data_IF_750600915518
#
_entry.id   IF_750600915518
#
_cell.length_a   1.000
_cell.length_b   1.000
_cell.length_c   1.000
_cell.angle_alpha   90.00
_cell.angle_beta   90.00
_cell.angle_gamma   90.00
#
_symmetry.space_group_name_H-M   'P 1'
#
loop_
_entity.id
_entity.type
_entity.pdbx_description
1 polymer ?
#
# COMPACT_ATOMS: atom_id res chain seq x y z
N UNK A 1 6.41 -51.42 -1.82
CA UNK A 1 7.06 -50.88 -0.58
C UNK A 1 5.83 -49.80 -1.10
N UNK A 2 4.85 -49.42 -0.62
CA UNK A 2 4.06 -47.93 -0.37
C UNK A 2 4.64 -47.18 1.04
N UNK A 3 5.77 -45.81 0.74
CA UNK A 3 6.11 -44.69 1.65
C UNK A 3 4.94 -44.56 2.72
N UNK A 4 4.66 -44.50 3.40
CA UNK A 4 3.79 -44.05 4.26
C UNK A 4 4.23 -42.58 4.70
N UNK A 5 4.32 -42.06 3.72
CA UNK A 5 4.85 -39.90 4.11
C UNK A 5 3.46 -40.05 5.61
N UNK A 6 3.93 -39.93 6.44
CA UNK A 6 3.59 -39.52 7.73
C UNK A 6 3.09 -37.78 7.61
N UNK A 7 1.82 -37.72 7.47
CA UNK A 7 1.53 -36.34 7.57
C UNK A 7 1.44 -36.23 8.87
N UNK A 8 2.31 -34.88 9.25
CA UNK A 8 2.70 -33.90 10.23
C UNK A 8 1.52 -33.07 10.39
N UNK A 9 -0.19 -33.39 11.10
CA UNK A 9 -0.93 -32.70 11.13
C UNK A 9 -0.69 -30.90 11.35
N UNK A 10 -0.60 -30.74 10.82
CA UNK A 10 -0.19 -29.12 10.50
C UNK A 10 -1.30 -28.32 11.34
N UNK A 11 -0.38 -27.82 12.63
CA UNK A 11 -1.92 -26.92 13.20
C UNK A 11 -1.66 -25.50 12.54
N UNK A 12 -2.90 -25.49 12.51
CA UNK A 12 -3.03 -24.26 11.92
C UNK A 12 -2.84 -22.95 12.39
N UNK A 13 -1.80 -21.76 11.86
CA UNK A 13 -1.28 -20.34 12.33
C UNK A 13 -2.47 -19.53 12.23
N UNK A 14 -2.18 -18.66 13.86
CA UNK A 14 -3.01 -17.68 13.65
C UNK A 14 -2.15 -16.35 13.39
N UNK A 15 -2.41 -16.05 12.11
CA UNK A 15 -2.14 -14.54 11.61
C UNK A 15 -2.74 -13.50 12.36
N UNK A 16 -2.65 -12.30 12.75
CA UNK A 16 -3.06 -11.70 13.40
C UNK A 16 -2.70 -10.37 12.60
N UNK A 17 -3.79 -9.69 11.86
CA UNK A 17 -3.66 -8.12 11.34
C UNK A 17 -4.35 -6.87 12.24
N UNK A 18 -3.17 -6.07 12.49
CA UNK A 18 -4.21 -4.71 13.42
C UNK A 18 -3.83 -3.85 12.29
N UNK A 19 -4.92 -3.42 12.31
CA UNK A 19 -5.78 -2.10 12.01
C UNK A 19 -6.16 -1.22 12.35
N UNK A 20 -6.27 0.02 12.22
CA UNK A 20 -6.74 0.99 12.95
C UNK A 20 -7.63 2.41 12.02
N UNK A 21 -8.44 3.35 12.30
CA UNK A 21 -9.17 4.32 11.42
C UNK A 21 -7.98 5.13 11.03
N UNK A 22 -7.90 5.22 9.45
CA UNK A 22 -6.83 5.72 8.74
C UNK A 22 -5.28 5.16 8.78
N UNK A 23 -5.51 3.71 8.47
CA UNK A 23 -4.36 3.04 8.28
C UNK A 23 -4.54 2.46 6.51
N UNK A 24 -3.52 2.21 5.92
CA UNK A 24 -3.66 2.08 4.32
C UNK A 24 -3.92 0.40 4.09
N UNK A 25 -5.08 0.70 3.35
CA UNK A 25 -6.30 -0.60 3.32
C UNK A 25 -5.21 -1.91 2.52
N UNK A 26 -4.31 -1.30 1.39
CA UNK A 26 -3.49 -2.62 1.54
C UNK A 26 -1.79 -3.07 2.56
N UNK A 27 -1.92 -2.31 2.89
CA UNK A 27 -0.97 -2.55 4.43
C UNK A 27 -1.60 -4.04 4.93
N UNK A 28 -2.80 -4.07 4.89
CA UNK A 28 -3.88 -5.00 5.80
C UNK A 28 -4.26 -6.34 4.44
N UNK A 29 -4.83 -5.61 3.57
CA UNK A 29 -5.70 -6.44 2.61
C UNK A 29 -4.52 -7.33 1.35
N UNK A 30 -3.35 -6.81 1.37
CA UNK A 30 -2.39 -7.38 0.78
C UNK A 30 -1.73 -8.51 1.20
N UNK A 31 -1.10 -8.83 2.79
CA UNK A 31 -0.69 -9.50 3.68
C UNK A 31 -2.00 -10.79 3.76
N UNK A 32 -3.06 -9.98 3.70
CA UNK A 32 -4.32 -10.58 3.62
C UNK A 32 -4.58 -12.05 2.91
N UNK A 33 -4.60 -11.17 1.59
CA UNK A 33 -4.74 -12.10 0.39
C UNK A 33 -3.71 -13.20 -0.12
N UNK A 34 -2.56 -12.86 0.68
CA UNK A 34 -1.20 -14.24 0.49
C UNK A 34 -1.73 -15.17 1.24
N UNK A 35 -1.89 -14.85 2.66
CA UNK A 35 -2.05 -16.38 3.65
C UNK A 35 -3.38 -17.04 3.23
N UNK A 36 -4.88 -15.87 2.96
CA UNK A 36 -5.60 -16.61 2.89
C UNK A 36 -5.38 -17.67 1.34
N UNK A 37 -4.64 -17.12 0.46
CA UNK A 37 -4.72 -18.11 -1.24
C UNK A 37 -3.74 -19.45 -0.76
N UNK A 38 -2.54 -18.84 -0.11
CA UNK A 38 -1.65 -20.42 0.79
C UNK A 38 -2.48 -20.89 1.25
N UNK A 39 -3.80 -21.01 2.39
CA UNK A 39 -4.59 -22.23 2.82
C UNK A 39 -5.65 -22.08 2.01
N UNK A 40 -6.04 -21.71 0.79
CA UNK A 40 -6.73 -22.23 -0.48
C UNK A 40 -5.88 -23.05 -1.31
N UNK A 41 -4.87 -22.91 -1.73
CA UNK A 41 -3.96 -23.42 -2.71
C UNK A 41 -3.48 -24.85 -1.53
N UNK A 42 -3.70 -25.17 -0.39
CA UNK A 42 -3.26 -26.25 0.17
C UNK A 42 -4.68 -27.40 0.41
N UNK A 43 -5.46 -26.99 -0.27
CA UNK A 43 -6.51 -27.95 -0.20
C UNK A 43 -6.51 -29.46 -0.42
N UNK A 44 -6.67 -30.15 0.45
CA UNK A 44 -6.53 -31.80 0.60
C UNK A 44 -6.04 -31.53 1.94
N UNK A 45 -5.22 -30.84 2.34
CA UNK A 45 -5.63 -31.07 4.24
C UNK A 45 -6.73 -30.61 5.22
N UNK A 46 -7.01 -31.81 6.22
CA UNK A 46 -7.89 -31.37 6.94
C UNK A 46 -8.00 -29.80 7.76
N UNK A 47 -7.31 -29.64 7.76
CA UNK A 47 -7.30 -28.06 8.23
C UNK A 47 -6.20 -27.13 7.84
N UNK A 48 -6.44 -25.95 7.46
CA UNK A 48 -5.88 -24.77 6.69
C UNK A 48 -4.87 -24.28 7.51
N UNK A 49 -3.76 -24.49 6.42
CA UNK A 49 -2.54 -23.55 7.18
C UNK A 49 -2.34 -22.58 8.38
N UNK A 50 -3.34 -21.17 7.68
CA UNK A 50 -3.44 -20.06 8.42
C UNK A 50 -5.14 -19.65 8.85
N UNK A 51 -5.26 -19.47 10.17
CA UNK A 51 -5.91 -18.47 9.99
C UNK A 51 -6.76 -16.87 10.43
N UNK A 52 -6.61 -16.38 9.66
CA UNK A 52 -6.73 -15.18 9.35
C UNK A 52 -7.37 -13.95 10.44
N UNK A 53 -7.19 -13.20 11.04
CA UNK A 53 -7.90 -12.32 12.46
C UNK A 53 -7.52 -11.10 11.90
N UNK A 54 -8.33 -10.04 11.55
CA UNK A 54 -8.26 -8.44 11.42
C UNK A 54 -8.80 -7.81 12.91
N UNK A 55 -7.31 -7.39 13.39
CA UNK A 55 -8.13 -6.61 14.71
C UNK A 55 -8.11 -4.79 14.28
N UNK A 56 -8.86 -4.34 15.24
CA UNK A 56 -9.01 -2.37 15.48
C UNK A 56 -9.09 -2.02 16.83
N UNK A 57 -9.49 -0.74 17.10
CA UNK A 57 -9.74 -0.85 18.25
C UNK A 57 -11.20 -1.06 18.84
N UNK A 58 -12.15 -1.40 17.73
CA UNK A 58 -13.74 -1.98 17.67
C UNK A 58 -13.63 -2.99 16.92
N UNK A 59 -14.18 -4.00 16.79
CA UNK A 59 -14.78 -5.12 16.27
C UNK A 59 -16.16 -4.63 15.29
N UNK A 60 -15.71 -4.38 14.01
CA UNK A 60 -16.46 -3.60 13.10
C UNK A 60 -16.10 -3.00 12.18
N UNK A 61 -17.29 -2.02 11.28
CA UNK A 61 -16.26 -1.53 10.38
C UNK A 61 -15.35 -0.12 10.63
N UNK A 62 -14.16 -0.01 10.06
CA UNK A 62 -13.37 0.80 10.39
C UNK A 62 -12.83 1.81 8.85
N UNK A 63 -12.62 3.21 8.98
CA UNK A 63 -11.90 3.32 7.29
C UNK A 63 -10.30 3.30 7.15
N UNK A 64 -10.59 3.04 6.20
CA UNK A 64 -8.79 3.14 5.67
C UNK A 64 -8.75 4.59 5.08
N UNK A 65 -7.23 4.84 4.97
CA UNK A 65 -7.45 6.31 4.31
C UNK A 65 -7.48 6.31 2.92
N UNK A 66 -7.47 5.14 1.77
CA UNK A 66 -8.21 5.51 0.71
C UNK A 66 -9.76 5.46 0.43
N UNK A 67 -10.48 5.86 2.02
CA UNK A 67 -12.44 5.88 2.25
C UNK A 67 -12.44 4.26 2.06
N UNK A 68 -11.56 3.23 1.62
CA UNK A 68 -12.21 1.67 1.80
C UNK A 68 -12.93 1.41 2.94
N UNK A 69 -13.92 1.20 3.72
CA UNK A 69 -14.21 0.07 4.69
C UNK A 69 -14.08 -0.80 4.74
N UNK A 70 -13.44 -1.48 5.88
CA UNK A 70 -12.35 -2.75 6.39
C UNK A 70 -13.92 -3.06 7.70
N UNK A 71 -14.09 -4.30 7.61
CA UNK A 71 -14.06 -4.97 8.55
C UNK A 71 -13.14 -5.95 9.84
N UNK A 72 -13.09 -5.19 11.20
CA UNK A 72 -12.31 -5.54 12.04
C UNK A 72 -13.43 -7.41 12.88
N UNK A 73 -12.67 -8.57 12.54
CA UNK A 73 -13.14 -9.20 13.39
C UNK A 73 -13.42 -9.69 14.86
N UNK A 74 -12.32 -8.27 15.61
CA UNK A 74 -12.98 -7.94 16.98
C UNK A 74 -11.75 -6.37 17.13
N UNK A 75 -11.81 -6.65 18.76
CA UNK A 75 -10.81 -5.43 19.17
C UNK A 75 -9.59 -5.97 19.90
N UNK A 76 -8.29 -5.12 19.63
CA UNK A 76 -6.88 -5.92 19.91
C UNK A 76 -7.20 -5.53 21.84
N UNK A 77 -7.78 -4.55 22.09
CA UNK A 77 -8.10 -5.23 23.76
C UNK A 77 -8.78 -6.14 24.26
N UNK A 78 -9.53 -6.60 23.31
CA UNK A 78 -10.28 -7.83 24.23
C UNK A 78 -9.93 -9.35 23.13
N UNK A 79 -8.97 -9.30 22.30
CA UNK A 79 -8.61 -10.29 22.20
C UNK A 79 -7.47 -10.92 22.92
N UNK A 80 -8.08 -12.88 23.31
CA UNK A 80 -7.12 -13.28 24.09
C UNK A 80 -6.84 -14.55 23.29
N UNK A 81 -7.04 -14.63 22.02
CA UNK A 81 -6.54 -16.05 21.36
C UNK A 81 -4.54 -16.05 21.74
N UNK A 82 -4.15 -16.61 21.25
CA UNK A 82 -2.70 -16.45 20.45
C UNK A 82 -2.72 -16.33 19.37
N UNK A 83 -1.71 -15.79 18.64
CA UNK A 83 -1.50 -15.28 17.57
C UNK A 83 0.26 -15.52 17.45
N UNK A 84 0.31 -16.54 16.60
CA UNK A 84 1.34 -17.03 15.43
C UNK A 84 2.41 -15.73 15.53
N UNK A 85 1.23 -15.31 14.47
CA UNK A 85 2.43 -14.14 14.01
C UNK A 85 1.70 -12.89 14.00
N UNK A 86 1.49 -11.70 14.49
CA UNK A 86 1.14 -10.18 14.70
C UNK A 86 2.13 -9.40 13.44
N UNK A 87 1.01 -8.55 12.92
CA UNK A 87 1.38 -7.45 12.02
C UNK A 87 0.85 -6.29 12.05
N UNK A 88 1.54 -5.43 12.20
CA UNK A 88 1.12 -4.16 12.30
C UNK A 88 0.82 -3.46 10.98
N UNK A 89 -0.20 -2.72 10.82
CA UNK A 89 -0.37 -2.04 9.19
C UNK A 89 0.50 -0.53 9.86
N UNK A 90 0.51 -0.16 8.51
CA UNK A 90 1.12 1.93 8.67
C UNK A 90 -0.13 2.47 8.07
N UNK A 91 -0.02 3.49 7.87
CA UNK A 91 -0.79 4.61 7.49
C UNK A 91 -0.12 6.02 7.64
N UNK A 92 -0.64 7.04 6.90
CA UNK A 92 0.29 8.19 6.64
C UNK A 92 0.21 9.30 7.96
N UNK A 93 -0.83 8.90 8.94
CA UNK A 93 -0.90 9.52 10.32
C UNK A 93 -0.98 8.34 11.46
N UNK A 94 0.45 8.11 12.07
CA UNK A 94 0.66 7.12 13.24
C UNK A 94 0.74 8.16 14.31
N UNK A 95 0.25 9.13 14.27
CA UNK A 95 0.24 9.57 15.80
C UNK A 95 -0.65 9.42 16.85
N UNK A 96 -2.15 8.73 16.31
CA UNK A 96 -2.79 8.47 17.64
C UNK A 96 -2.61 7.12 18.08
N UNK A 97 -1.87 6.48 16.77
CA UNK A 97 -1.21 5.56 17.21
C UNK A 97 -0.02 4.77 18.25
N UNK A 98 0.73 5.94 18.02
CA UNK A 98 2.09 5.79 18.82
C UNK A 98 1.73 6.70 20.10
N UNK A 99 0.42 7.53 20.12
CA UNK A 99 0.09 7.97 21.62
C UNK A 99 -0.76 7.35 22.10
N UNK A 100 -1.23 5.63 21.31
CA UNK A 100 -2.08 4.99 22.14
C UNK A 100 -1.73 4.26 22.98
N UNK A 101 -0.82 4.83 24.20
CA UNK A 101 0.02 3.80 25.66
C UNK A 101 -0.94 2.80 25.81
N UNK A 102 -2.00 2.20 25.92
CA UNK A 102 -2.76 1.12 25.96
C UNK A 102 -2.57 0.11 24.74
N UNK A 103 -2.44 0.73 23.61
CA UNK A 103 -2.10 -0.35 22.13
C UNK A 103 -0.96 -0.33 22.56
N UNK A 104 0.40 0.50 22.82
CA UNK A 104 1.67 0.00 22.63
C UNK A 104 1.78 -0.80 23.81
N UNK A 105 0.95 -0.86 25.31
CA UNK A 105 1.58 -1.68 26.43
C UNK A 105 0.77 -3.26 25.82
N UNK A 106 -0.01 -3.12 24.97
CA UNK A 106 -1.00 -4.44 24.70
C UNK A 106 0.32 -5.47 23.54
N UNK A 107 0.77 -4.47 22.62
CA UNK A 107 1.78 -4.82 21.61
C UNK A 107 2.84 -5.42 21.79
N UNK A 108 3.17 -5.12 23.48
CA UNK A 108 4.75 -5.58 23.87
C UNK A 108 3.97 -6.90 24.80
N UNK A 109 2.88 -6.84 25.28
CA UNK A 109 2.13 -8.08 25.77
C UNK A 109 2.01 -9.56 24.95
N UNK A 110 1.62 -9.41 23.58
CA UNK A 110 1.46 -9.99 22.33
C UNK A 110 2.72 -10.59 21.92
N UNK A 111 3.61 -9.87 21.25
CA UNK A 111 5.24 -9.85 21.03
C UNK A 111 5.32 -11.06 22.15
N UNK A 112 5.38 -10.47 23.19
CA UNK A 112 5.91 -11.85 24.28
C UNK A 112 4.97 -12.79 23.98
N UNK A 113 4.44 -13.38 23.40
CA UNK A 113 3.13 -14.78 23.45
C UNK A 113 3.57 -14.83 21.84
N UNK A 114 3.96 -14.36 20.87
CA UNK A 114 3.98 -14.55 19.58
C UNK A 114 5.16 -15.02 18.97
N UNK A 115 5.39 -16.37 17.67
CA UNK A 115 6.65 -16.43 17.46
C UNK A 115 7.39 -15.47 16.08
N UNK A 116 6.27 -14.79 15.79
CA UNK A 116 6.75 -13.32 15.08
C UNK A 116 5.66 -12.41 15.17
N UNK A 117 6.77 -10.88 15.32
CA UNK A 117 5.92 -10.07 15.13
C UNK A 117 6.39 -9.17 13.97
N UNK A 118 5.71 -8.58 13.36
CA UNK A 118 6.35 -7.78 11.93
C UNK A 118 5.25 -6.16 12.06
N UNK A 119 5.59 -5.42 10.93
CA UNK A 119 4.92 -4.00 10.71
C UNK A 119 5.41 -3.95 9.10
N UNK A 120 4.44 -3.45 8.34
CA UNK A 120 4.48 -2.56 7.23
C UNK A 120 4.39 -1.37 7.16
N UNK A 121 4.98 -0.60 6.46
CA UNK A 121 4.96 0.57 5.92
C UNK A 121 5.41 1.32 7.00
N UNK A 122 4.22 2.48 7.80
CA UNK A 122 5.22 3.35 9.04
C UNK A 122 4.40 2.63 10.24
N UNK A 123 4.09 1.62 10.30
CA UNK A 123 3.56 0.42 11.30
C UNK A 123 5.11 0.21 11.88
N UNK A 124 6.08 0.22 11.72
CA UNK A 124 7.60 -0.09 12.33
C UNK A 124 7.36 1.42 13.33
N UNK A 125 6.52 2.43 13.34
CA UNK A 125 7.04 3.40 14.29
C UNK A 125 6.28 3.01 15.63
N UNK A 126 5.26 2.82 15.09
CA UNK A 126 4.22 1.69 16.53
C UNK A 126 5.23 1.04 17.73
N UNK A 127 5.85 0.13 16.39
CA UNK A 127 6.68 -1.19 16.84
C UNK A 127 7.91 -0.39 18.06
N UNK A 128 8.44 0.80 17.16
CA UNK A 128 9.48 1.58 17.98
C UNK A 128 9.06 2.12 18.98
N UNK A 129 8.02 2.55 19.20
CA UNK A 129 7.25 3.25 19.98
C UNK A 129 6.88 2.83 21.08
N UNK A 130 6.58 1.28 20.68
CA UNK A 130 6.31 0.25 21.75
C UNK A 130 8.01 -0.17 22.41
N UNK A 131 9.05 0.21 21.81
CA UNK A 131 10.47 -0.26 22.68
C UNK A 131 10.49 -1.88 21.50
N UNK A 132 9.95 -2.31 20.86
CA UNK A 132 10.11 -4.06 20.01
C UNK A 132 11.37 -3.78 19.22
N UNK A 133 11.56 -2.47 18.56
CA UNK A 133 12.79 -2.42 17.42
C UNK A 133 14.37 -2.32 17.91
N UNK A 134 14.19 -1.80 19.65
CA UNK A 134 15.39 -1.49 19.93
C UNK A 134 16.50 -2.32 20.05
N UNK A 135 17.73 -2.01 19.44
CA UNK A 135 19.18 -2.56 18.97
C UNK A 135 18.73 -3.75 17.67
N UNK A 136 17.39 -3.62 17.30
CA UNK A 136 16.97 -4.68 15.98
C UNK A 136 17.11 -3.74 14.40
N UNK A 137 17.88 -4.51 13.85
CA UNK A 137 17.54 -4.11 12.48
C UNK A 137 15.99 -4.21 11.67
N UNK A 138 15.64 -2.84 11.11
CA UNK A 138 14.20 -2.73 10.85
C UNK A 138 14.17 -1.75 9.24
N UNK A 139 13.32 -2.21 8.81
CA UNK A 139 13.13 -1.15 7.80
C UNK A 139 11.40 -0.38 7.55
N UNK A 140 11.51 0.66 6.97
CA UNK A 140 9.82 1.06 7.02
C UNK A 140 10.08 1.98 5.63
N UNK A 141 8.59 2.57 5.31
CA UNK A 141 8.21 3.60 4.26
C UNK A 141 9.69 3.84 3.68
N UNK A 142 9.56 4.25 2.88
CA UNK A 142 11.41 5.10 2.26
C UNK A 142 10.96 6.74 3.18
N UNK A 143 9.65 7.16 3.19
CA UNK A 143 9.16 8.82 3.94
C UNK A 143 9.61 8.83 5.27
N UNK A 144 9.27 8.20 6.26
CA UNK A 144 9.56 7.63 7.40
C UNK A 144 10.94 7.10 8.00
N UNK A 145 11.76 6.87 6.93
CA UNK A 145 13.10 6.41 7.30
C UNK A 145 13.90 7.49 7.81
N UNK A 146 14.03 8.50 7.94
CA UNK A 146 14.44 9.19 8.79
C UNK A 146 14.12 9.49 10.11
N UNK A 147 12.73 9.64 10.20
CA UNK A 147 12.14 9.95 11.42
C UNK A 147 12.79 8.45 12.27
N UNK A 148 12.22 7.48 11.39
CA UNK A 148 12.62 6.35 12.52
C UNK A 148 13.93 6.41 12.78
N UNK A 149 15.36 6.44 12.38
CA UNK A 149 16.06 6.79 12.25
C UNK A 149 16.70 7.75 13.45
N UNK A 150 15.86 8.94 13.39
CA UNK A 150 16.22 10.13 14.30
C UNK A 150 15.49 9.89 16.03
N UNK A 151 14.16 9.51 15.25
CA UNK A 151 13.75 9.57 16.48
C UNK A 151 13.68 8.09 17.59
N UNK A 152 14.22 7.68 16.89
CA UNK A 152 14.63 5.82 17.60
C UNK A 152 15.85 5.33 17.03
N UNK A 153 16.91 6.15 17.40
CA UNK A 153 18.13 5.87 17.44
C UNK A 153 19.30 4.37 17.86
N UNK A 154 18.21 4.04 18.55
CA UNK A 154 18.63 2.44 18.70
C UNK A 154 18.18 1.73 17.48
N UNK A 155 17.33 1.77 16.98
CA UNK A 155 16.90 1.10 16.17
C UNK A 155 17.94 1.18 14.59
N UNK A 156 18.59 -0.07 14.09
CA UNK A 156 19.33 -0.10 13.16
C UNK A 156 18.44 0.08 11.75
N UNK A 157 18.32 1.31 11.35
CA UNK A 157 17.38 1.34 10.15
C UNK A 157 18.25 0.94 9.11
N UNK A 158 17.40 -0.14 7.90
CA UNK A 158 18.14 -0.19 6.82
C UNK A 158 17.16 0.36 5.85
N UNK A 159 17.20 1.64 5.32
CA UNK A 159 16.80 2.24 4.31
C UNK A 159 16.55 1.99 3.36
N UNK A 160 17.18 1.04 2.27
CA UNK A 160 16.71 0.43 0.80
C UNK A 160 15.82 -0.39 0.97
N UNK A 161 16.25 -1.75 2.29
CA UNK A 161 15.83 -2.92 2.17
C UNK A 161 13.97 -2.91 2.01
N UNK A 162 13.61 -3.38 0.89
CA UNK A 162 12.00 -3.93 0.43
C UNK A 162 11.25 -4.66 2.09
N UNK A 163 12.31 -5.80 2.91
CA UNK A 163 11.53 -6.07 4.20
C UNK A 163 13.21 -6.52 4.62
N UNK A 164 12.85 -6.43 6.00
CA UNK A 164 13.73 -7.05 6.78
C UNK A 164 13.46 -7.81 8.39
N UNK A 165 14.33 -9.34 8.02
CA UNK A 165 14.64 -9.94 9.10
C UNK A 165 15.41 -9.64 10.18
N UNK A 166 14.65 -9.94 11.49
CA UNK A 166 15.77 -10.06 12.80
C UNK A 166 15.26 -10.44 13.92
N UNK A 167 15.45 -11.98 13.96
CA UNK A 167 15.10 -12.70 14.71
C UNK A 167 13.75 -13.06 14.34
N UNK A 168 12.93 -12.41 15.49
CA UNK A 168 11.48 -12.91 15.43
C UNK A 168 10.86 -11.48 14.88
N UNK A 169 11.65 -10.46 14.47
CA UNK A 169 10.95 -9.34 14.34
C UNK A 169 10.83 -9.30 12.29
N UNK A 170 9.82 -8.85 11.82
CA UNK A 170 9.84 -8.59 10.45
C UNK A 170 9.46 -7.15 10.06
N UNK A 171 9.85 -6.47 9.58
CA UNK A 171 9.48 -4.84 8.82
C UNK A 171 9.69 -4.74 7.23
N UNK A 172 8.79 -4.43 6.97
CA UNK A 172 8.58 -4.40 5.09
C UNK A 172 8.22 -2.61 5.48
N UNK A 173 9.23 -2.18 4.15
CA UNK A 173 9.02 -1.13 3.43
C UNK A 173 7.59 -0.45 3.10
N UNK A 174 6.60 -0.85 2.60
CA UNK A 174 5.72 -0.25 1.82
C UNK A 174 4.69 -1.36 1.49
N UNK A 175 3.54 -0.51 0.93
CA UNK A 175 2.25 -1.05 0.68
C UNK A 175 2.63 -2.39 -0.51
N UNK A 176 3.08 -2.17 -1.28
CA UNK A 176 2.66 -3.36 -1.68
C UNK A 176 4.25 -4.64 -1.48
N UNK A 177 5.24 -4.17 -0.73
CA UNK A 177 6.16 -4.92 0.06
C UNK A 177 5.82 -5.81 1.36
N UNK A 178 4.36 -5.36 1.68
CA UNK A 178 3.27 -6.26 2.39
C UNK A 178 3.24 -7.87 2.02
N UNK A 179 3.30 -8.17 0.49
CA UNK A 179 3.26 -8.86 -0.07
C UNK A 179 4.55 -9.70 -0.61
N UNK A 180 5.05 -9.17 -0.51
CA UNK A 180 6.99 -9.85 -0.59
C UNK A 180 7.18 -10.38 0.65
N UNK A 181 6.79 -9.70 1.79
CA UNK A 181 6.87 -10.10 3.39
C UNK A 181 6.09 -11.33 3.66
N UNK A 182 4.62 -11.44 3.45
CA UNK A 182 4.01 -12.22 3.41
C UNK A 182 4.25 -13.84 2.59
N UNK A 183 4.66 -13.14 1.38
CA UNK A 183 5.36 -14.35 0.38
C UNK A 183 6.38 -15.32 1.18
N UNK A 184 7.55 -14.31 2.15
CA UNK A 184 8.94 -15.34 2.44
C UNK A 184 8.21 -15.90 3.64
N UNK A 185 7.51 -15.05 4.64
CA UNK A 185 6.69 -15.91 5.66
C UNK A 185 5.92 -17.23 5.44
N UNK A 186 5.16 -17.14 4.16
CA UNK A 186 4.82 -18.44 3.85
C UNK A 186 5.73 -19.13 3.16
N UNK A 187 6.88 -18.79 2.34
CA UNK A 187 8.13 -19.63 2.14
C UNK A 187 8.72 -20.50 3.34
N UNK A 188 8.96 -19.85 4.66
CA UNK A 188 9.30 -20.23 6.19
C UNK A 188 8.78 -21.50 6.41
N UNK A 189 6.82 -20.82 6.35
CA UNK A 189 6.37 -21.66 7.33
C UNK A 189 5.43 -23.00 6.57
N UNK A 190 5.37 -22.77 4.78
CA UNK A 190 4.73 -24.16 4.01
C UNK A 190 6.05 -24.75 2.74
N UNK A 191 7.25 -23.79 3.08
CA UNK A 191 8.33 -24.16 2.10
C UNK A 191 8.13 -23.08 0.40
N UNK A 192 9.09 -23.79 -0.14
CA UNK A 192 9.13 -22.28 -1.57
C UNK A 192 8.59 -22.78 -2.77
N UNK A 193 7.85 -24.27 -2.75
CA UNK A 193 6.69 -24.47 -3.60
C UNK A 193 5.64 -24.03 -3.52
N UNK A 194 4.91 -24.01 -2.49
CA UNK A 194 3.70 -22.79 -1.90
C UNK A 194 3.65 -21.64 -1.89
N UNK A 195 4.82 -21.01 -1.83
CA UNK A 195 4.88 -19.54 -1.92
C UNK A 195 5.17 -19.48 -3.54
N UNK A 196 5.95 -20.52 -3.92
CA UNK A 196 6.04 -20.18 -5.46
C UNK A 196 4.33 -19.96 -6.44
N UNK A 197 3.46 -20.77 -5.80
CA UNK A 197 2.04 -21.48 -6.23
C UNK A 197 1.46 -20.07 -6.31
N UNK A 198 1.37 -19.39 -4.57
CA UNK A 198 0.84 -18.20 -4.36
C UNK A 198 1.42 -16.71 -4.90
N UNK A 199 2.67 -16.75 -5.26
CA UNK A 199 2.89 -15.50 -6.26
C UNK A 199 2.91 -16.19 -7.42
N UNK A 200 2.96 -17.23 -8.28
CA UNK A 200 2.12 -17.04 -9.93
C UNK A 200 0.80 -16.56 -9.64
N UNK A 201 0.10 -17.28 -8.65
CA UNK A 201 -1.21 -16.80 -8.99
C UNK A 201 -1.79 -15.22 -8.49
N UNK A 202 -0.96 -14.59 -7.71
CA UNK A 202 -0.66 -13.04 -7.70
C UNK A 202 -0.33 -12.27 -8.69
N UNK A 203 0.42 -13.56 -9.72
CA UNK A 203 1.44 -12.58 -10.58
C UNK A 203 2.95 -11.94 -10.03
N UNK A 204 3.09 -12.38 -8.69
CA UNK A 204 4.22 -10.93 -8.27
C UNK A 204 5.45 -12.06 -8.83
N UNK A 205 6.80 -11.61 -7.94
CA UNK A 205 7.65 -12.03 -7.99
C UNK A 205 7.74 -12.38 -6.66
N UNK A 206 8.44 -13.85 -6.51
CA UNK A 206 8.99 -14.68 -5.10
C UNK A 206 9.81 -13.62 -4.70
N UNK A 207 10.74 -13.12 -4.96
CA UNK A 207 11.74 -12.45 -4.69
C UNK A 207 11.67 -11.31 -5.53
N UNK A 208 11.37 -9.92 -5.20
CA UNK A 208 11.72 -8.74 -5.66
C UNK A 208 12.93 -8.22 -5.97
N UNK A 209 13.74 -7.93 -7.37
CA UNK A 209 14.64 -7.33 -7.18
C UNK A 209 14.87 -5.71 -6.86
N UNK A 210 15.97 -5.61 -6.32
CA UNK A 210 16.08 -4.75 -6.12
C UNK A 210 15.93 -3.89 -5.01
N UNK A 211 16.01 -2.49 -4.42
CA UNK A 211 14.92 -1.63 -2.98
C UNK A 211 14.83 -0.82 -2.82
N UNK A 212 13.86 -0.42 -1.98
CA UNK A 212 13.11 1.27 -1.80
C UNK A 212 13.71 2.42 -3.04
N UNK A 213 14.91 2.27 -3.02
CA UNK A 213 15.91 3.88 -3.61
C UNK A 213 15.19 3.71 -4.79
N UNK A 214 14.92 2.79 -5.66
CA UNK A 214 14.18 3.11 -6.57
C UNK A 214 12.83 4.09 -6.83
N UNK A 215 12.13 4.07 -5.78
CA UNK A 215 11.36 4.69 -5.79
C UNK A 215 11.08 6.06 -4.83
N UNK A 216 12.18 6.13 -4.14
CA UNK A 216 12.53 6.90 -3.38
C UNK A 216 12.97 8.83 -4.47
N UNK A 217 12.18 9.71 -4.45
CA UNK A 217 12.19 10.92 -5.59
C UNK A 217 14.29 11.34 -5.09
N UNK A 218 14.46 11.41 -3.93
CA UNK A 218 15.74 11.76 -3.44
C UNK A 218 16.49 10.35 -3.91
N UNK A 219 16.17 8.98 -3.75
CA UNK A 219 17.31 8.50 -4.35
C UNK A 219 17.28 8.27 -5.53
N UNK A 220 16.39 8.72 -6.52
CA UNK A 220 16.22 8.77 -8.16
C UNK A 220 17.43 9.92 -8.42
N UNK A 221 16.86 11.43 -7.85
CA UNK A 221 18.23 11.97 -8.30
C UNK A 221 19.88 11.38 -8.00
N UNK A 222 19.98 10.57 -6.88
CA UNK A 222 21.03 10.33 -6.73
C UNK A 222 21.77 9.02 -7.51
N UNK A 223 20.29 8.41 -8.46
CA UNK A 223 20.59 6.94 -8.86
C UNK A 223 20.87 7.76 -10.52
N UNK A 224 20.63 8.83 -10.20
CA UNK A 224 20.62 10.00 -11.79
C UNK A 224 21.94 10.87 -12.04
N UNK A 225 23.39 10.14 -11.00
CA UNK A 225 24.10 10.37 -11.31
C UNK A 225 24.58 9.54 -12.72
N UNK A 226 24.65 10.99 -13.67
CA UNK A 226 24.99 11.01 -14.97
C UNK A 226 23.35 10.92 -16.26
N UNK A 227 22.53 11.11 -15.19
CA UNK A 227 21.44 11.66 -15.85
C UNK A 227 21.41 13.12 -16.41
N UNK A 228 20.82 13.61 -17.24
CA UNK A 228 21.57 15.20 -17.66
C UNK A 228 20.42 16.36 -17.02
N UNK A 229 19.00 15.29 -16.87
CA UNK A 229 18.13 16.38 -15.70
C UNK A 229 18.25 16.29 -14.20
N UNK A 230 18.67 15.39 -13.57
CA UNK A 230 18.66 15.10 -12.24
C UNK A 230 18.70 16.32 -11.48
N UNK A 231 20.13 17.23 -11.46
CA UNK A 231 19.52 18.41 -10.81
C UNK A 231 18.91 19.15 -11.05
N UNK A 232 18.46 19.11 -11.94
CA UNK A 232 16.77 19.81 -12.31
C UNK A 232 15.63 19.40 -11.43
N UNK A 233 15.61 17.89 -11.92
CA UNK A 233 14.79 17.35 -10.78
C UNK A 233 14.46 17.32 -9.51
N UNK A 234 15.59 17.85 -8.93
CA UNK A 234 15.93 17.94 -7.17
C UNK A 234 15.53 19.09 -6.87
N UNK A 235 15.92 20.27 -7.89
CA UNK A 235 15.81 21.59 -7.70
C UNK A 235 14.00 21.75 -7.91
N UNK A 236 13.34 21.59 -8.77
CA UNK A 236 11.70 21.10 -9.21
C UNK A 236 11.27 20.35 -7.62
N UNK A 237 11.78 19.95 -7.05
CA UNK A 237 11.41 19.58 -5.72
C UNK A 237 11.29 20.55 -4.67
N UNK A 238 12.13 21.37 -4.78
CA UNK A 238 12.15 22.26 -3.65
C UNK A 238 11.84 23.24 -4.28
N UNK A 239 11.60 23.81 -5.32
CA UNK A 239 11.21 25.12 -5.68
C UNK A 239 10.07 25.05 -6.06
N UNK A 240 8.82 23.74 -6.59
CA UNK A 240 7.63 23.31 -6.94
C UNK A 240 6.37 24.96 -6.24
N UNK A 241 6.44 25.57 -5.49
CA UNK A 241 5.63 26.36 -5.26
C UNK A 241 5.97 28.21 -6.17
N UNK A 242 7.10 28.11 -6.28
CA UNK A 242 7.71 29.00 -7.49
C UNK A 242 7.20 29.56 -8.59
N UNK A 243 6.94 29.86 -9.39
CA UNK A 243 6.00 30.05 -10.81
C UNK A 243 7.68 29.79 -11.72
N UNK A 244 7.53 28.48 -12.12
CA UNK A 244 8.51 27.55 -13.05
C UNK A 244 7.93 27.78 -14.48
N UNK A 245 8.84 27.89 -15.23
CA UNK A 245 8.13 27.94 -16.70
C UNK A 245 9.24 26.88 -17.49
N UNK A 246 8.94 26.10 -18.92
CA UNK A 246 9.68 25.56 -19.51
C UNK A 246 11.18 26.12 -19.88
N UNK A 247 11.08 27.21 -20.04
CA UNK A 247 12.82 28.27 -20.10
C UNK A 247 13.31 28.18 -18.93
N UNK A 248 12.76 28.26 -18.10
CA UNK A 248 13.48 28.23 -16.85
C UNK A 248 13.96 26.92 -16.65
N UNK A 249 13.31 26.14 -16.77
CA UNK A 249 13.98 24.21 -16.57
C UNK A 249 14.70 24.28 -17.74
N UNK A 250 15.12 24.77 -18.81
CA UNK A 250 16.06 24.00 -19.82
C UNK A 250 17.10 24.75 -19.69
N UNK A 251 16.90 26.33 -19.35
CA UNK A 251 18.54 27.09 -19.00
C UNK A 251 18.88 26.64 -17.59
N UNK A 252 18.48 26.11 -16.67
CA UNK A 252 18.74 26.00 -15.71
C UNK A 252 19.38 23.81 -15.32
N UNK A 253 19.02 23.38 -16.77
CA UNK A 253 19.76 22.33 -17.51
C UNK A 253 20.54 22.43 -18.22
N UNK A 254 20.87 23.53 -18.45
CA UNK A 254 22.03 23.81 -19.25
C UNK A 254 21.91 23.63 -20.64
N UNK A 255 20.97 23.63 -21.26
CA UNK A 255 19.98 23.26 -22.75
C UNK A 255 19.45 24.14 -23.43
N UNK A 256 19.22 24.43 -24.34
CA UNK A 256 18.65 24.88 -25.48
C UNK A 256 16.75 24.70 -25.27
N UNK A 257 15.87 25.03 -25.49
CA UNK A 257 14.11 24.77 -25.13
C UNK A 257 13.95 23.11 -26.36
N UNK A 258 14.62 23.51 -27.49
CA UNK A 258 14.58 22.04 -28.42
C UNK A 258 15.04 20.65 -27.55
N UNK A 259 16.40 21.10 -26.79
CA UNK A 259 17.35 20.33 -26.93
C UNK A 259 16.80 19.57 -25.42
N UNK A 260 16.13 20.38 -24.42
CA UNK A 260 15.50 19.82 -23.30
C UNK A 260 14.17 19.37 -23.46
N UNK A 261 13.51 19.41 -24.42
CA UNK A 261 12.22 18.93 -24.60
C UNK A 261 12.53 17.34 -25.16
N UNK A 262 13.65 17.29 -25.78
CA UNK A 262 13.83 15.80 -26.50
C UNK A 262 14.22 15.08 -25.16
N UNK A 263 15.40 15.55 -24.34
CA UNK A 263 16.09 14.90 -23.44
C UNK A 263 15.42 14.65 -22.10
N UNK A 264 13.94 15.35 -21.59
CA UNK A 264 12.97 15.45 -20.94
C UNK A 264 12.13 14.19 -21.33
N UNK A 265 11.33 14.12 -22.83
CA UNK A 265 11.23 12.98 -22.93
C UNK A 265 11.88 11.67 -23.27
N UNK A 266 13.30 11.94 -23.30
CA UNK A 266 14.07 10.60 -23.46
C UNK A 266 13.99 9.89 -22.15
N UNK A 267 14.21 10.71 -20.62
CA UNK A 267 14.81 10.86 -19.59
C UNK A 267 13.68 10.14 -18.54
N UNK A 268 12.52 11.18 -18.81
CA UNK A 268 11.01 11.03 -17.94
C UNK A 268 10.04 10.51 -18.95
N UNK A 269 9.76 10.31 -19.94
CA UNK A 269 8.33 9.69 -20.70
C UNK A 269 7.77 10.94 -21.30
N UNK A 270 8.37 11.80 -20.48
CA UNK A 270 7.37 12.84 -20.45
C UNK A 270 7.29 14.11 -20.80
N UNK A 271 6.53 15.13 -21.71
CA UNK A 271 6.68 16.16 -22.64
C UNK A 271 7.02 17.48 -20.58
N UNK A 272 8.06 18.61 -21.30
CA UNK A 272 8.12 19.31 -20.21
C UNK A 272 7.21 20.27 -20.12
N UNK A 273 6.53 20.66 -21.01
CA UNK A 273 4.83 21.27 -20.31
C UNK A 273 3.88 20.20 -19.30
N UNK A 274 4.02 18.68 -19.79
CA UNK A 274 3.07 17.63 -19.20
C UNK A 274 3.42 17.47 -17.78
N UNK A 275 5.21 18.01 -17.15
CA UNK A 275 5.47 18.14 -15.94
C UNK A 275 4.94 19.12 -15.47
N UNK A 276 5.35 20.23 -15.69
CA UNK A 276 4.43 21.86 -15.34
C UNK A 276 3.11 21.49 -14.96
N UNK A 277 2.43 21.12 -15.98
CA UNK A 277 0.83 21.04 -15.67
C UNK A 277 0.58 20.06 -14.47
N UNK A 278 1.25 18.87 -14.52
CA UNK A 278 1.15 17.90 -13.50
C UNK A 278 1.83 18.05 -12.57
N UNK A 279 3.35 19.19 -12.42
CA UNK A 279 3.41 19.80 -10.76
C UNK A 279 2.72 21.10 -10.41
N UNK A 280 2.28 21.93 -11.06
CA UNK A 280 1.26 22.56 -10.61
C UNK A 280 0.03 22.50 -10.32
N UNK A 281 -0.75 21.69 -10.85
CA UNK A 281 -2.45 21.16 -10.67
C UNK A 281 -2.69 19.80 -9.41
N UNK A 282 -1.30 18.92 -9.04
CA UNK A 282 -1.52 17.59 -8.58
C UNK A 282 -0.34 17.47 -7.71
N UNK A 283 -0.11 17.91 -6.31
CA UNK A 283 0.94 18.00 -5.98
C UNK A 283 0.72 16.56 -5.22
N UNK A 284 1.09 15.85 -5.72
CA UNK A 284 0.95 14.00 -4.70
C UNK A 284 2.42 13.96 -3.54
N UNK A 285 3.47 14.63 -3.78
CA UNK A 285 4.56 14.07 -3.69
C UNK A 285 5.61 14.83 -2.33
N UNK A 286 5.98 16.10 -2.97
CA UNK A 286 6.23 16.97 -2.13
C UNK A 286 5.40 17.68 -0.61
N UNK A 287 4.23 17.61 -1.07
CA UNK A 287 3.31 18.64 0.16
C UNK A 287 3.05 17.33 1.58
N UNK A 288 3.37 15.68 0.90
CA UNK A 288 3.01 15.24 2.24
C UNK A 288 4.20 15.38 3.40
N UNK A 289 5.24 16.02 3.39
CA UNK A 289 6.27 15.89 4.22
C UNK A 289 6.17 17.40 4.54
N UNK A 290 5.61 18.61 4.40
CA UNK A 290 4.88 19.46 5.17
C UNK A 290 4.06 20.28 5.81
N UNK A 291 3.08 19.15 5.64
CA UNK A 291 1.55 19.40 6.07
C UNK A 291 1.00 18.26 6.27
N UNK A 292 1.12 17.50 6.65
CA UNK A 292 0.40 16.38 7.41
C UNK A 292 -1.14 16.85 8.27
N UNK A 293 -1.29 18.23 8.64
CA UNK A 293 -2.18 18.58 9.18
C UNK A 293 -3.72 19.50 8.69
N UNK A 294 -3.40 19.58 7.33
CA UNK A 294 -4.40 20.26 6.64
C UNK A 294 -5.55 19.24 5.43
N UNK A 295 -4.96 18.17 5.26
CA UNK A 295 -5.93 17.32 4.23
C UNK A 295 -7.28 16.70 4.82
N UNK A 296 -8.52 18.09 4.66
CA UNK A 296 -9.49 17.20 4.48
C UNK A 296 -10.14 17.19 3.11
N UNK A 297 -10.30 15.91 2.65
CA UNK A 297 -10.72 15.33 1.98
C UNK A 297 -12.60 15.78 1.43
N UNK A 298 -12.92 16.58 0.72
CA UNK A 298 -14.20 17.26 0.24
C UNK A 298 -14.61 16.40 -0.85
N UNK A 299 -15.57 15.31 -0.76
CA UNK A 299 -16.35 15.11 -1.75
C UNK A 299 -17.33 15.82 -2.05
N UNK A 300 -17.00 15.97 -3.87
CA UNK A 300 -17.55 16.58 -4.56
C UNK A 300 -17.34 17.89 -5.66
N UNK A 301 -16.37 17.82 -5.96
CA UNK A 301 -15.69 18.72 -6.99
C UNK A 301 -15.32 18.12 -8.17
N UNK A 302 -16.10 17.49 -8.86
CA UNK A 302 -15.38 16.86 -10.39
C UNK A 302 -15.16 17.63 -11.03
N UNK A 303 -14.38 18.32 -11.04
CA UNK A 303 -14.19 19.58 -12.51
C UNK A 303 -14.17 18.53 -13.42
N UNK A 304 -15.28 18.85 -14.35
CA UNK A 304 -15.52 18.22 -15.71
C UNK A 304 -14.15 18.47 -16.46
N UNK A 305 -13.48 17.65 -17.50
CA UNK A 305 -12.45 18.46 -18.48
C UNK A 305 -12.95 18.94 -19.63
N UNK A 306 -12.80 20.23 -20.13
CA UNK A 306 -13.26 20.97 -21.37
C UNK A 306 -12.97 20.12 -22.05
N UNK A 307 -13.90 19.49 -23.10
CA UNK A 307 -12.76 19.19 -24.38
C UNK A 307 -11.85 19.98 -25.33
N UNK A 308 -10.73 19.66 -25.52
CA UNK A 308 -10.01 20.56 -26.50
C UNK A 308 -10.15 19.27 -27.60
N UNK A 309 -10.66 20.91 -28.77
CA UNK A 309 -10.24 20.44 -29.92
C UNK A 309 -8.97 19.83 -30.39
N UNK A 310 -9.11 18.69 -30.87
CA UNK A 310 -7.29 18.29 -31.98
C UNK A 310 -8.24 18.43 -33.62
N UNK A 311 -8.53 19.54 -33.92
CA UNK A 311 -8.22 19.20 -35.79
C UNK A 311 -7.45 18.27 -36.66
N UNK A 312 -7.86 17.32 -36.74
CA UNK A 312 -6.93 16.55 -37.79
C UNK A 312 -7.52 15.84 -38.98
N UNK A 313 -7.03 16.54 -40.01
CA UNK A 313 -7.97 16.18 -41.43
C UNK A 313 -7.43 14.53 -41.50
N UNK A 314 -8.44 13.97 -41.77
CA UNK A 314 -8.63 12.46 -42.46
C UNK A 314 -9.90 12.10 -43.45
N UNK A 315 -10.29 12.76 -44.90
CA UNK A 315 -11.20 12.12 -45.22
C UNK A 315 -12.15 11.00 -45.83
N UNK A 316 -12.78 10.02 -45.04
CA UNK A 316 -13.07 8.83 -45.60
C UNK A 316 -14.87 9.02 -45.64
N UNK A 317 -15.12 8.84 -46.48
CA UNK A 317 -16.59 8.79 -47.64
C UNK A 317 -17.69 7.99 -46.51
N UNK A 318 -18.86 8.31 -46.09
CA UNK A 318 -20.37 8.06 -45.94
C UNK A 318 -20.58 6.20 -46.38
N UNK A 319 -21.06 6.15 -45.42
CA UNK A 319 -22.83 5.40 -46.01
C UNK A 319 -23.51 5.77 -44.82
N UNK A 320 -24.55 6.01 -45.46
CA UNK A 320 -26.39 6.59 -44.47
C UNK A 320 -26.82 5.21 -44.22
N UNK A 321 -27.19 4.94 -43.18
CA UNK A 321 -28.62 4.05 -43.14
C UNK A 321 -29.47 4.53 -41.73
N UNK A 322 -30.99 4.00 -41.87
CA UNK A 322 -31.61 5.33 -41.52
C UNK A 322 -32.68 5.06 -39.87
N UNK A 323 -32.43 6.34 -39.44
CA UNK A 323 -33.48 6.16 -37.86
C UNK A 323 -34.91 5.59 -38.06
N UNK A 324 -35.01 4.67 -37.50
CA UNK A 324 -36.69 4.28 -37.09
C UNK A 324 -37.05 4.76 -35.61
N UNK A 325 -37.84 5.73 -35.38
CA UNK A 325 -38.62 6.28 -34.33
C UNK A 325 -39.13 5.17 -33.57
N UNK A 326 -39.09 4.58 -32.43
CA UNK A 326 -40.55 4.12 -31.98
C UNK A 326 -40.41 4.71 -30.34
N UNK A 327 -41.62 5.43 -29.79
CA UNK A 327 -41.59 6.16 -28.70
C UNK A 327 -42.67 4.94 -27.79
N UNK A 328 -42.17 4.44 -26.56
CA UNK A 328 -42.93 3.83 -25.76
C UNK A 328 -42.29 3.98 -24.20
N UNK A 329 -43.67 4.95 -23.80
CA UNK A 329 -43.21 5.34 -22.26
C UNK A 329 -44.49 3.83 -21.98
N UNK A 330 -43.24 3.51 -20.38
CA UNK A 330 -43.93 2.47 -19.52
C UNK A 330 -43.21 3.02 -18.17
N UNK A 331 -44.22 3.44 -16.86
CA UNK A 331 -43.56 3.70 -15.92
C UNK A 331 -43.70 2.56 -15.20
N UNK A 332 -43.33 2.05 -14.12
CA UNK A 332 -43.22 1.22 -13.26
C UNK A 332 -44.16 1.75 -11.95
N UNK A 333 -45.01 0.69 -11.51
CA UNK A 333 -46.06 1.01 -10.09
C UNK A 333 -45.13 0.11 -9.27
N UNK A 334 -45.26 0.70 -7.68
CA UNK A 334 -44.44 0.44 -6.34
C UNK A 334 -45.38 -1.05 -6.15
N UNK A 335 -44.24 -1.75 -5.14
CA UNK A 335 -44.44 -3.18 -5.08
C UNK A 335 -44.84 -2.89 -3.78
N UNK A 336 -46.58 -2.89 -3.64
CA UNK A 336 -46.99 -3.37 -2.28
C UNK A 336 -46.57 -4.32 -0.95
N UNK A 337 -46.46 -3.64 0.07
CA UNK A 337 -45.77 -4.40 1.69
C UNK A 337 -46.93 -5.92 1.22
N UNK A 338 -46.79 -6.78 1.78
CA UNK A 338 -47.68 -7.94 2.66
C UNK A 338 -46.52 -8.50 3.67
N UNK A 339 -47.39 -8.06 4.96
CA UNK A 339 -47.61 -8.01 5.87
C UNK A 339 -48.01 -9.55 6.10
N UNK A 340 -47.28 -10.74 6.71
CA UNK A 340 -48.36 -12.28 7.28
C UNK A 340 -47.52 -13.35 7.21
N UNK A 341 -46.56 -13.00 9.00
CA UNK A 341 -47.17 -14.45 9.02
C UNK A 341 -46.85 -14.96 10.60
N UNK A 342 -48.03 -15.00 11.41
CA UNK A 342 -47.58 -15.42 13.01
C UNK A 342 -47.95 -16.89 13.10
N UNK A 343 -47.17 -17.68 13.51
CA UNK A 343 -47.52 -18.68 14.55
C UNK A 343 -48.01 -20.02 13.88
N UNK A 344 -46.89 -20.69 14.10
CA UNK A 344 -47.02 -22.20 15.32
C UNK A 344 -45.91 -23.25 15.50
N UNK A 345 -45.79 -23.41 16.72
CA UNK A 345 -45.02 -25.19 16.45
C UNK A 345 -43.03 -24.98 17.07
#
# INVERSE_FOLDING_TARGET
MKSRTTAHKTKSRTIVLLGFEGATALDITGPHEVFALSSHLAQGDSVPPYRLVLLADHAGPFRATSGLSLVADGSWRDFRGKADTLIVAGGPDMTHVMGNHKLLARLRIMSARTRRIGSICTGALALAEAGLLDNHRATTHWMAVERLAKDYPTVRVDSDAIYVRDGKLFTSAAVTASMDLALALVEEDLGRDAALAVARMLVLYLKRPGGQSQFSTSLQAQTTEGRRLASLLSWLAEHYHEPITVETMAQRAAMSDRTFARVCVAETGDTPAFYLEYSGSNMPFACWNQSASHWTWQPGTAASPAANNYGGHSSVRGESLPMSTKSGSARPEPLQRRSDFSRNG
#
